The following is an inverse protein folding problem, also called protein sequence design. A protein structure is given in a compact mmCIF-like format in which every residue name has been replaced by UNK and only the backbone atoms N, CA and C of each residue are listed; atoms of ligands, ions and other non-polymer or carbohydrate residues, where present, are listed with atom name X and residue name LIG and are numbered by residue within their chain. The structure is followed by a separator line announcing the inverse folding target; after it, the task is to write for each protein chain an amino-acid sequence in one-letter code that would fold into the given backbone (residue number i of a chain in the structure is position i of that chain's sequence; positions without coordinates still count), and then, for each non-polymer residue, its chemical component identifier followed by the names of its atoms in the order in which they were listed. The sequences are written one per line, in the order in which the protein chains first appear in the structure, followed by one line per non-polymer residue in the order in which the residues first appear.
data_IF_980061291143
#
_entry.id   IF_980061291143
#
_cell.length_a   1.000
_cell.length_b   1.000
_cell.length_c   1.000
_cell.angle_alpha   90.00
_cell.angle_beta   90.00
_cell.angle_gamma   90.00
#
_symmetry.space_group_name_H-M   'P 1'
#
loop_
_entity.id
_entity.type
_entity.pdbx_description
1 polymer ?
#
# COMPACT_ATOMS: atom_id res chain seq x y z
N UNK A 1 8.10 29.89 4.02
CA UNK A 1 8.37 28.57 3.65
C UNK A 1 9.08 27.64 5.32
N UNK A 2 8.27 26.70 5.58
CA UNK A 2 8.86 25.97 7.13
C UNK A 2 9.75 24.98 6.50
N UNK A 3 10.41 24.35 7.57
CA UNK A 3 11.25 23.43 7.39
C UNK A 3 10.75 22.17 6.88
N UNK A 4 8.94 21.96 7.29
CA UNK A 4 8.35 20.91 6.90
C UNK A 4 8.08 20.94 5.53
N UNK A 5 7.66 22.07 4.92
CA UNK A 5 7.35 22.12 3.82
C UNK A 5 8.86 22.04 2.62
N UNK A 6 9.61 22.73 3.15
CA UNK A 6 11.14 22.14 2.66
C UNK A 6 11.44 21.14 2.20
N UNK A 7 10.85 20.05 3.33
CA UNK A 7 11.39 18.27 3.57
C UNK A 7 9.80 17.68 2.37
N UNK A 8 8.95 18.23 2.75
CA UNK A 8 8.01 17.71 1.65
C UNK A 8 8.29 17.51 0.24
N UNK A 9 8.82 18.99 0.27
CA UNK A 9 8.64 19.65 -1.68
C UNK A 9 9.74 18.89 -1.34
N UNK A 10 11.41 18.21 -1.07
CA UNK A 10 12.47 18.14 -1.26
C UNK A 10 11.90 16.52 -1.67
N UNK A 11 11.23 15.43 -0.82
CA UNK A 11 10.95 14.35 -1.43
C UNK A 11 9.64 13.86 -2.14
N UNK A 12 8.67 15.10 -2.53
CA UNK A 12 8.23 14.94 -3.71
C UNK A 12 9.17 14.98 -5.15
N UNK A 13 10.34 16.03 -4.75
CA UNK A 13 10.97 16.17 -6.61
C UNK A 13 11.90 14.83 -6.36
N UNK A 14 12.09 14.26 -5.58
CA UNK A 14 13.38 13.36 -5.61
C UNK A 14 12.46 12.04 -6.15
N UNK A 15 10.87 11.86 -5.92
CA UNK A 15 9.89 10.79 -6.34
C UNK A 15 9.22 11.31 -7.53
N UNK A 16 9.57 12.41 -8.43
CA UNK A 16 9.35 13.08 -9.57
C UNK A 16 10.06 12.22 -10.30
N UNK A 17 9.39 12.14 -12.14
CA UNK A 17 10.51 11.53 -12.89
C UNK A 17 11.72 12.76 -13.15
N UNK A 18 12.98 12.15 -13.55
CA UNK A 18 13.89 13.22 -13.80
C UNK A 18 13.93 14.16 -14.57
N UNK A 19 13.42 14.10 -16.12
CA UNK A 19 12.60 15.02 -16.57
C UNK A 19 11.86 16.02 -16.78
N UNK A 20 10.89 15.90 -15.75
CA UNK A 20 10.01 16.97 -14.78
C UNK A 20 10.63 17.23 -14.01
N UNK A 21 11.90 17.36 -13.14
CA UNK A 21 12.24 17.77 -11.99
C UNK A 21 12.11 19.35 -12.10
N UNK A 22 12.82 19.33 -12.83
CA UNK A 22 12.90 21.35 -13.20
C UNK A 22 11.63 21.75 -13.07
N UNK A 23 11.23 21.67 -13.80
CA UNK A 23 9.38 22.91 -13.82
C UNK A 23 8.62 22.63 -12.81
N UNK A 24 8.61 21.18 -12.43
CA UNK A 24 8.11 21.10 -11.13
C UNK A 24 8.55 21.67 -9.63
N UNK A 25 9.89 21.39 -10.05
CA UNK A 25 10.79 22.51 -8.78
C UNK A 25 10.09 23.82 -9.13
N UNK A 26 10.24 24.36 -9.83
CA UNK A 26 10.03 25.89 -9.85
C UNK A 26 8.41 25.82 -9.96
N UNK A 27 7.69 25.71 -10.33
CA UNK A 27 6.39 25.88 -9.95
C UNK A 27 5.88 25.33 -8.51
N UNK A 28 6.02 24.26 -8.06
CA UNK A 28 5.55 24.02 -6.75
C UNK A 28 6.41 24.81 -5.80
N UNK A 29 7.18 25.05 -5.98
CA UNK A 29 7.82 26.37 -5.01
C UNK A 29 7.41 27.60 -5.24
N UNK A 30 7.14 27.76 -6.28
CA UNK A 30 6.25 29.08 -6.51
C UNK A 30 4.75 29.32 -5.74
N UNK A 31 3.69 28.18 -6.20
CA UNK A 31 2.77 28.16 -5.14
C UNK A 31 2.49 27.98 -3.72
N UNK A 32 3.99 26.94 -3.32
CA UNK A 32 4.07 27.50 -1.50
C UNK A 32 4.79 28.64 -1.27
N UNK A 33 5.25 29.69 -2.08
CA UNK A 33 5.68 30.70 -1.77
C UNK A 33 4.46 31.31 -1.97
N UNK A 34 3.83 31.38 -2.58
CA UNK A 34 2.74 32.38 -2.54
C UNK A 34 1.44 32.26 -1.98
N UNK A 35 1.35 30.70 -1.84
CA UNK A 35 0.09 30.42 -1.05
C UNK A 35 -0.48 31.07 0.35
N UNK A 36 0.44 31.81 0.62
CA UNK A 36 -0.46 32.98 1.72
C UNK A 36 -0.90 33.79 1.14
N UNK A 37 -0.94 34.56 -0.27
CA UNK A 37 -1.34 35.52 -0.85
C UNK A 37 -2.77 35.44 -1.20
N UNK A 38 -2.97 33.71 -1.15
CA UNK A 38 -4.43 33.09 -1.98
C UNK A 38 -4.83 32.92 -0.22
N UNK A 39 -4.70 33.01 0.52
CA UNK A 39 -5.28 32.44 2.16
C UNK A 39 -5.08 30.53 1.52
N UNK A 40 -4.05 30.29 1.17
CA UNK A 40 -3.88 28.77 1.35
C UNK A 40 -3.03 28.32 1.80
N UNK A 41 -2.94 26.93 2.77
CA UNK A 41 -1.91 26.69 3.64
C UNK A 41 -0.56 25.77 2.68
N UNK A 42 0.56 26.14 3.18
CA UNK A 42 1.69 26.67 2.06
C UNK A 42 1.98 24.54 2.43
N UNK A 43 1.59 24.46 3.81
CA UNK A 43 1.92 22.88 4.50
C UNK A 43 1.29 21.91 2.88
N UNK A 44 -0.15 22.17 3.31
CA UNK A 44 -1.39 21.15 2.30
C UNK A 44 -0.83 21.57 1.31
N UNK A 45 -0.34 22.65 0.35
CA UNK A 45 0.26 22.59 -1.06
C UNK A 45 1.22 21.98 -0.81
N UNK A 46 2.74 21.60 0.32
CA UNK A 46 3.70 20.77 -0.23
C UNK A 46 3.27 19.52 -0.27
N UNK A 47 2.28 19.11 0.71
CA UNK A 47 1.20 18.14 1.15
C UNK A 47 0.99 17.42 -0.71
N UNK A 48 0.22 18.06 -1.40
CA UNK A 48 -0.58 17.67 -2.53
C UNK A 48 0.69 17.37 -3.61
N UNK A 49 1.89 19.01 -3.41
CA UNK A 49 2.90 18.41 -4.41
C UNK A 49 3.48 16.56 -4.41
N UNK A 50 3.72 16.29 -2.77
CA UNK A 50 4.44 15.31 -2.68
C UNK A 50 3.31 13.76 -2.77
N UNK A 51 1.78 14.23 -3.10
CA UNK A 51 1.13 13.06 -3.39
C UNK A 51 1.04 13.22 -4.62
N UNK A 52 1.16 14.31 -5.32
CA UNK A 52 0.99 14.10 -6.38
C UNK A 52 2.24 13.23 -7.32
N UNK A 53 3.32 14.14 -6.99
CA UNK A 53 4.63 13.08 -6.93
C UNK A 53 4.36 11.87 -7.09
N UNK A 54 4.08 11.06 -5.76
CA UNK A 54 3.61 10.02 -5.93
C UNK A 54 2.77 9.17 -6.29
N UNK A 55 1.49 9.60 -6.65
CA UNK A 55 0.43 8.76 -7.31
C UNK A 55 0.24 9.35 -9.00
N UNK A 56 1.04 10.29 -9.19
CA UNK A 56 0.89 11.06 -10.75
C UNK A 56 2.08 10.56 -11.55
N UNK A 57 2.53 9.69 -11.22
CA UNK A 57 4.40 9.47 -11.55
C UNK A 57 4.13 8.64 -13.26
N UNK A 58 3.55 9.11 -13.46
CA UNK A 58 3.45 8.32 -15.40
C UNK A 58 2.33 9.07 -16.25
N UNK A 59 1.81 10.28 -15.94
CA UNK A 59 0.94 10.99 -16.57
C UNK A 59 1.82 11.87 -17.38
N UNK A 60 2.24 11.67 -18.83
CA UNK A 60 2.84 12.52 -19.36
C UNK A 60 1.54 13.46 -19.55
N UNK A 61 1.43 14.69 -19.29
CA UNK A 61 0.53 15.82 -19.46
C UNK A 61 0.52 16.11 -20.32
N UNK A 62 0.52 15.75 -21.53
CA UNK A 62 0.32 16.75 -22.57
C UNK A 62 -0.32 17.88 -22.00
N UNK A 63 0.58 18.88 -22.28
CA UNK A 63 0.53 20.09 -21.37
C UNK A 63 -0.78 20.83 -22.65
N UNK A 64 -1.77 21.32 -22.23
CA UNK A 64 -2.66 21.42 -23.34
C UNK A 64 -1.98 23.18 -23.63
N UNK A 65 -1.50 23.44 -22.55
CA UNK A 65 -1.35 24.83 -22.85
C UNK A 65 -0.11 25.74 -23.81
N UNK A 66 0.36 24.66 -24.79
CA UNK A 66 1.13 24.86 -26.30
C UNK A 66 0.60 24.41 -27.39
N UNK A 67 -0.41 23.76 -27.78
CA UNK A 67 -1.07 23.38 -28.74
C UNK A 67 -2.59 23.95 -29.13
N UNK A 68 -2.24 24.96 -29.48
CA UNK A 68 -3.36 25.40 -30.23
C UNK A 68 -4.57 24.86 -30.67
N UNK A 69 -6.06 24.88 -30.32
CA UNK A 69 -7.01 25.59 -30.67
C UNK A 69 -8.19 24.40 -32.11
N UNK A 70 -6.95 23.47 -32.54
CA UNK A 70 -7.37 22.64 -33.75
C UNK A 70 -7.51 21.25 -33.96
N UNK A 71 -7.53 20.52 -32.67
CA UNK A 71 -7.88 19.12 -32.47
C UNK A 71 -9.28 18.99 -32.45
N UNK A 72 -10.38 18.41 -33.33
CA UNK A 72 -11.45 17.99 -33.67
C UNK A 72 -11.72 16.83 -32.25
N UNK A 73 -12.69 16.96 -32.22
CA UNK A 73 -14.17 16.87 -30.83
C UNK A 73 -13.52 14.74 -31.14
N UNK A 74 -12.07 14.55 -30.55
CA UNK A 74 -12.16 12.65 -30.74
C UNK A 74 -13.06 12.46 -29.52
N UNK A 75 -13.63 11.57 -29.51
CA UNK A 75 -14.85 10.89 -27.98
C UNK A 75 -13.52 10.09 -27.02
N UNK A 76 -12.94 11.00 -26.55
CA UNK A 76 -11.85 11.02 -25.65
C UNK A 76 -12.68 10.14 -24.41
N UNK A 77 -12.99 8.84 -24.08
CA UNK A 77 -13.55 8.52 -23.08
C UNK A 77 -11.92 8.76 -22.01
N UNK A 78 -11.76 9.74 -21.28
CA UNK A 78 -11.15 9.95 -20.24
C UNK A 78 -11.70 9.26 -19.17
N UNK A 79 -10.70 7.93 -19.56
CA UNK A 79 -10.67 7.25 -18.28
C UNK A 79 -9.68 8.03 -16.98
N UNK A 80 -11.13 7.93 -15.97
CA UNK A 80 -10.68 9.16 -15.24
C UNK A 80 -9.06 8.82 -14.17
N UNK A 81 -8.45 9.41 -13.75
CA UNK A 81 -6.80 9.26 -14.21
C UNK A 81 -7.38 8.58 -12.31
N UNK A 82 -7.53 7.07 -12.09
CA UNK A 82 -7.58 6.46 -10.94
C UNK A 82 -6.31 6.32 -10.58
N UNK A 83 -5.81 7.35 -9.10
CA UNK A 83 -4.45 6.87 -8.67
C UNK A 83 -4.77 5.35 -8.55
N UNK A 84 -3.57 4.77 -8.74
CA UNK A 84 -3.50 3.10 -8.41
C UNK A 84 -3.40 3.02 -6.90
N UNK A 85 -4.75 2.89 -6.65
CA UNK A 85 -5.31 3.13 -5.09
C UNK A 85 -4.95 1.72 -4.28
N UNK A 86 -4.72 0.36 -4.99
CA UNK A 86 -3.99 -0.61 -4.22
C UNK A 86 -2.89 -0.50 -4.11
N UNK A 87 -1.60 0.16 -4.13
CA UNK A 87 -0.15 0.18 -3.38
C UNK A 87 -0.18 1.42 -2.72
N UNK A 88 -1.63 2.23 -2.68
CA UNK A 88 -1.85 2.97 -1.46
C UNK A 88 -2.31 2.43 -0.17
N UNK A 89 -3.29 1.77 -0.06
CA UNK A 89 -3.89 0.97 0.56
C UNK A 89 -3.42 0.11 1.55
N UNK A 90 -2.13 -0.99 0.26
CA UNK A 90 -0.93 -1.62 0.98
C UNK A 90 -0.31 -0.70 1.86
N UNK A 91 0.74 0.50 1.29
CA UNK A 91 1.50 1.25 2.17
C UNK A 91 0.69 1.54 3.01
N UNK A 92 -0.71 2.41 2.97
CA UNK A 92 -1.45 2.37 4.60
C UNK A 92 -1.53 1.27 5.61
N UNK A 93 -1.55 0.30 5.41
CA UNK A 93 -1.66 -1.01 6.16
C UNK A 93 -0.29 -1.35 6.39
N UNK A 94 0.56 -1.49 6.17
CA UNK A 94 2.24 -1.51 6.00
C UNK A 94 2.29 -0.24 7.26
N UNK A 95 2.51 0.96 7.02
CA UNK A 95 1.92 1.77 8.04
C UNK A 95 1.95 2.04 8.97
N UNK A 96 0.26 1.90 8.65
CA UNK A 96 -0.30 1.74 9.87
C UNK A 96 -0.03 0.46 10.97
N UNK A 97 0.13 -0.27 10.85
CA UNK A 97 1.20 -1.85 11.19
C UNK A 97 2.31 -0.92 12.14
N UNK A 98 3.14 -0.21 11.42
CA UNK A 98 5.02 0.11 12.06
C UNK A 98 4.23 1.17 13.18
N UNK A 99 3.63 1.90 12.69
CA UNK A 99 2.47 2.59 13.65
C UNK A 99 2.38 2.29 15.13
N UNK A 100 1.33 1.55 14.68
CA UNK A 100 0.64 0.67 16.27
C UNK A 100 1.20 -0.32 17.31
N UNK A 101 2.32 -0.72 15.95
CA UNK A 101 3.80 -1.09 17.13
C UNK A 101 4.57 -0.53 17.70
N UNK A 102 5.22 0.51 16.83
CA UNK A 102 5.49 1.28 17.79
C UNK A 102 4.78 1.87 19.05
N UNK A 103 3.54 1.87 19.42
CA UNK A 103 2.70 2.76 19.87
C UNK A 103 2.35 1.28 20.83
N UNK A 104 2.12 0.56 20.76
CA UNK A 104 2.09 -1.13 21.89
C UNK A 104 3.59 -1.09 21.73
N UNK A 105 4.63 -1.27 21.37
CA UNK A 105 6.24 -1.68 22.31
C UNK A 105 6.01 -0.03 23.46
N UNK A 106 5.57 1.45 23.07
CA UNK A 106 5.97 1.96 23.98
C UNK A 106 4.81 1.96 25.29
N UNK A 107 3.52 1.44 25.07
CA UNK A 107 2.35 1.26 26.19
C UNK A 107 2.57 -0.30 26.86
N UNK A 108 3.86 -0.97 26.52
CA UNK A 108 4.55 -1.99 27.25
C UNK A 108 5.23 -1.75 28.64
N UNK A 109 5.50 -0.42 28.26
CA UNK A 109 5.92 0.28 29.92
C UNK A 109 4.98 0.29 30.80
N UNK A 110 3.84 0.55 30.39
CA UNK A 110 2.31 0.53 31.76
C UNK A 110 1.63 -0.67 31.40
N UNK A 111 2.51 -1.97 31.16
CA UNK A 111 2.02 -3.27 31.60
C UNK A 111 1.49 -3.59 33.00
N UNK A 112 0.32 -4.19 33.11
CA UNK A 112 0.04 -4.32 34.48
C UNK A 112 -0.98 -3.22 35.24
N UNK A 113 -1.17 -2.17 34.51
CA UNK A 113 -2.05 -0.54 34.69
C UNK A 113 -3.30 -0.89 34.19
N UNK A 114 -4.35 -1.20 35.26
CA UNK A 114 -5.51 -1.38 34.67
C UNK A 114 -6.26 -0.28 33.69
N UNK A 115 -5.69 0.94 33.77
CA UNK A 115 -6.27 1.83 32.74
C UNK A 115 -5.34 1.73 31.85
N UNK A 116 -4.55 1.26 31.68
CA UNK A 116 -3.48 0.99 29.89
C UNK A 116 -4.24 0.28 29.35
N UNK A 117 -5.16 -0.75 29.70
CA UNK A 117 -5.65 -1.71 29.20
C UNK A 117 -6.53 -1.71 27.83
N UNK A 118 -7.57 -0.59 28.49
CA UNK A 118 -8.71 -0.50 26.74
C UNK A 118 -7.48 0.07 25.94
N UNK A 119 -6.65 0.89 26.41
CA UNK A 119 -5.35 1.51 24.93
C UNK A 119 -4.93 0.08 24.05
N UNK A 120 -4.38 -0.84 25.21
CA UNK A 120 -3.53 -1.19 24.22
C UNK A 120 -4.65 -2.42 23.44
N UNK A 121 -5.73 -2.66 23.94
CA UNK A 121 -6.80 -3.44 23.22
C UNK A 121 -7.25 -2.67 22.27
N UNK A 122 -7.79 -0.91 21.64
CA UNK A 122 -7.52 -0.17 20.66
C UNK A 122 -6.46 -0.37 19.81
N UNK A 123 -5.15 -0.28 19.98
CA UNK A 123 -4.04 -0.56 19.59
C UNK A 123 -3.91 -1.71 18.73
N UNK A 124 -4.38 -2.40 19.46
CA UNK A 124 -4.24 -4.02 19.16
C UNK A 124 -5.24 -4.17 18.31
N UNK A 125 -6.58 -3.90 17.66
CA UNK A 125 -7.20 -3.72 17.34
C UNK A 125 -7.05 -3.46 15.89
N UNK A 126 -6.85 -1.88 15.92
CA UNK A 126 -5.94 -1.11 14.93
C UNK A 126 -4.48 -1.89 13.99
N UNK A 127 -4.25 -2.65 14.90
CA UNK A 127 -3.05 -3.73 13.88
C UNK A 127 -3.77 -4.95 13.38
N UNK A 128 -4.55 -5.02 13.56
CA UNK A 128 -5.22 -6.26 12.63
C UNK A 128 -6.65 -6.11 11.93
N UNK A 129 -7.14 -4.66 12.15
CA UNK A 129 -8.25 -4.49 11.24
C UNK A 129 -7.92 -3.74 9.98
N UNK A 130 -7.29 -2.30 10.57
CA UNK A 130 -6.37 -1.55 9.46
C UNK A 130 -5.82 -2.50 8.36
N UNK A 131 -4.91 -3.10 8.83
CA UNK A 131 -4.74 -3.57 7.55
C UNK A 131 -5.68 -4.76 6.68
N UNK A 132 -6.35 -5.68 7.87
CA UNK A 132 -7.42 -6.39 6.89
C UNK A 132 -8.63 -5.24 6.29
N UNK A 133 -8.96 -4.40 6.23
CA UNK A 133 -9.98 -3.39 5.83
C UNK A 133 -9.09 -2.90 4.61
N UNK A 134 -7.39 -2.65 4.52
CA UNK A 134 -6.88 -2.04 3.37
C UNK A 134 -6.69 -3.13 2.48
N UNK A 135 -6.60 -4.70 2.64
CA UNK A 135 -6.52 -5.82 1.88
C UNK A 135 -7.75 -5.91 1.12
N UNK A 136 -8.82 -6.26 2.16
CA UNK A 136 -10.04 -6.48 1.63
C UNK A 136 -10.57 -5.21 0.60
N UNK A 137 -10.42 -3.65 0.61
CA UNK A 137 -10.63 -2.47 -0.29
C UNK A 137 -9.86 -2.96 -1.33
N UNK A 138 -8.77 -3.54 -1.02
CA UNK A 138 -7.86 -3.00 -2.35
C UNK A 138 -8.14 -4.53 -3.17
N UNK A 139 -8.67 -5.24 -2.65
CA UNK A 139 -9.38 -6.66 -3.85
C UNK A 139 -10.67 -6.05 -3.98
N UNK A 140 -11.71 -5.23 -3.78
CA UNK A 140 -13.18 -4.69 -4.39
C UNK A 140 -12.05 -3.93 -5.69
N UNK A 141 -11.07 -3.34 -5.43
CA UNK A 141 -10.65 -2.27 -6.37
C UNK A 141 -9.47 -2.99 -7.76
N UNK A 142 -9.70 -4.73 -7.59
CA UNK A 142 -9.05 -5.19 -8.70
C UNK A 142 -9.87 -4.95 -10.12
N UNK A 143 -9.43 -4.75 -10.70
CA UNK A 143 -9.91 -4.43 -12.27
C UNK A 143 -9.99 -5.68 -12.68
N UNK A 144 -10.24 -6.59 -13.91
CA UNK A 144 -10.56 -7.64 -14.58
C UNK A 144 -11.02 -8.75 -13.97
N UNK A 145 -11.43 -8.42 -12.77
CA UNK A 145 -12.25 -9.66 -11.72
C UNK A 145 -13.77 -9.56 -11.73
N UNK A 146 -14.62 -10.73 -11.80
CA UNK A 146 -16.12 -10.72 -11.72
C UNK A 146 -16.06 -10.31 -10.31
N UNK A 147 -17.57 -9.80 -10.12
CA UNK A 147 -18.12 -8.92 -8.58
C UNK A 147 -18.29 -10.17 -7.54
N UNK A 148 -18.48 -11.35 -7.97
CA UNK A 148 -18.73 -12.41 -7.20
C UNK A 148 -17.59 -12.89 -6.39
N UNK A 149 -16.01 -12.95 -7.34
CA UNK A 149 -15.03 -13.05 -6.78
C UNK A 149 -14.43 -11.97 -5.97
N UNK A 150 -14.49 -10.96 -6.48
CA UNK A 150 -13.94 -9.47 -5.18
C UNK A 150 -14.62 -10.09 -3.68
N UNK A 151 -16.26 -10.40 -3.71
CA UNK A 151 -16.95 -10.23 -2.68
C UNK A 151 -16.07 -11.95 -1.89
N UNK A 152 -16.17 -12.77 -3.06
CA UNK A 152 -15.55 -14.00 -1.83
C UNK A 152 -14.17 -13.71 -1.33
N UNK A 153 -13.07 -12.79 -2.20
CA UNK A 153 -12.22 -12.64 -1.51
C UNK A 153 -12.30 -11.93 -0.17
N UNK A 154 -12.95 -11.05 -0.39
CA UNK A 154 -13.02 -9.67 0.30
C UNK A 154 -13.57 -10.25 1.86
N UNK A 155 -14.23 -11.28 1.89
CA UNK A 155 -14.72 -12.27 3.03
C UNK A 155 -13.63 -13.54 3.32
N UNK A 156 -12.90 -13.74 2.75
CA UNK A 156 -11.72 -14.15 2.89
C UNK A 156 -10.77 -13.26 3.58
N UNK A 157 -10.29 -12.48 2.95
CA UNK A 157 -9.52 -11.67 3.68
C UNK A 157 -10.33 -11.13 5.15
N UNK A 158 -10.94 -10.85 5.18
CA UNK A 158 -11.67 -10.32 6.94
C UNK A 158 -11.54 -11.35 7.18
N UNK A 159 -11.81 -13.05 7.55
CA UNK A 159 -11.72 -13.85 7.77
C UNK A 159 -10.27 -14.05 8.32
N UNK A 160 -9.65 -14.54 7.30
CA UNK A 160 -7.95 -14.04 8.01
C UNK A 160 -7.60 -12.61 8.79
N UNK A 161 -8.07 -12.09 8.72
CA UNK A 161 -7.82 -10.77 9.82
C UNK A 161 -8.53 -11.05 10.91
N UNK A 162 -9.80 -11.62 11.27
CA UNK A 162 -10.62 -11.84 12.03
C UNK A 162 -9.65 -13.26 13.13
N UNK A 163 -9.49 -14.21 12.20
CA UNK A 163 -8.26 -15.19 13.24
C UNK A 163 -7.15 -14.63 13.89
N UNK A 164 -6.49 -13.80 12.55
CA UNK A 164 -5.53 -12.58 13.84
C UNK A 164 -5.54 -12.08 14.48
N UNK A 165 -6.87 -11.54 15.13
CA UNK A 165 -7.53 -10.79 15.55
C UNK A 165 -7.39 -11.57 17.27
N UNK A 166 -8.62 -12.71 16.64
CA UNK A 166 -8.98 -13.57 17.92
C UNK A 166 -7.50 -14.87 18.34
N UNK A 167 -6.73 -15.01 17.44
CA UNK A 167 -4.80 -15.05 17.68
C UNK A 167 -4.27 -14.33 19.10
N UNK A 168 -4.48 -12.70 18.45
CA UNK A 168 -3.23 -11.66 19.32
C UNK A 168 -4.30 -11.19 20.39
N UNK A 169 -5.47 -11.40 20.60
CA UNK A 169 -6.20 -11.36 21.58
C UNK A 169 -6.61 -11.77 22.87
N UNK A 170 -5.91 -13.48 22.23
CA UNK A 170 -5.60 -14.36 22.81
C UNK A 170 -7.25 -15.31 23.17
N UNK A 171 -7.92 -15.17 22.60
CA UNK A 171 -9.73 -15.61 22.34
C UNK A 171 -9.08 -16.85 21.54
N UNK A 172 -8.73 -17.34 20.67
CA UNK A 172 -8.07 -18.23 20.35
C UNK A 172 -6.60 -18.54 20.50
N UNK A 173 -6.23 -19.92 21.08
CA UNK A 173 -5.28 -20.60 21.56
C UNK A 173 -4.59 -21.19 20.30
N UNK A 174 -3.91 -20.77 19.72
CA UNK A 174 -3.07 -22.20 18.53
C UNK A 174 -1.89 -22.07 19.24
N UNK A 175 -1.74 -23.44 19.20
CA UNK A 175 -0.47 -24.08 19.96
C UNK A 175 0.82 -24.05 18.71
N UNK A 176 1.63 -23.01 18.82
CA UNK A 176 2.60 -22.85 18.09
C UNK A 176 3.47 -21.97 18.73
N UNK A 177 4.46 -21.77 18.20
CA UNK A 177 5.33 -20.37 18.04
C UNK A 177 4.63 -18.80 17.15
N UNK A 178 4.46 -17.70 18.15
CA UNK A 178 3.84 -16.99 18.00
C UNK A 178 4.31 -16.42 15.84
N UNK A 179 5.74 -16.14 15.91
CA UNK A 179 6.28 -15.93 14.73
C UNK A 179 5.30 -16.93 13.66
N UNK A 180 5.04 -18.39 13.86
CA UNK A 180 4.67 -19.20 12.80
C UNK A 180 3.21 -18.50 12.35
N UNK A 181 2.64 -18.43 13.40
CA UNK A 181 1.06 -17.61 13.32
C UNK A 181 1.35 -16.06 12.55
N UNK A 182 2.23 -15.35 12.58
CA UNK A 182 2.28 -14.52 11.74
C UNK A 182 2.25 -14.63 10.70
N UNK A 183 3.25 -15.86 10.48
CA UNK A 183 3.44 -16.11 8.72
C UNK A 183 2.32 -16.92 8.08
N UNK A 184 1.68 -17.41 8.33
CA UNK A 184 0.40 -18.29 8.71
C UNK A 184 -0.64 -17.32 7.89
N UNK A 185 -0.88 -16.30 9.03
CA UNK A 185 -1.71 -15.46 7.82
C UNK A 185 -1.16 -14.24 7.34
N UNK A 186 -0.40 -14.31 6.92
CA UNK A 186 0.27 -13.57 6.00
C UNK A 186 0.07 -14.72 4.46
N UNK A 187 0.55 -15.70 4.83
CA UNK A 187 0.25 -16.56 3.54
C UNK A 187 -1.32 -16.41 3.75
N UNK A 188 -2.30 -16.49 4.89
CA UNK A 188 -3.62 -16.28 4.41
C UNK A 188 -3.99 -14.90 3.38
N UNK A 189 -3.64 -14.18 3.54
CA UNK A 189 -3.85 -12.83 2.98
C UNK A 189 -3.40 -12.95 1.47
N UNK A 190 -2.61 -12.99 1.07
CA UNK A 190 -1.41 -13.67 -0.12
C UNK A 190 -2.58 -14.77 -0.60
N UNK A 191 -2.73 -15.80 0.03
CA UNK A 191 -3.66 -16.79 -0.97
C UNK A 191 -5.16 -15.87 -1.00
N UNK A 192 -6.13 -15.70 -0.17
CA UNK A 192 -7.13 -15.05 -0.16
C UNK A 192 -6.88 -14.00 -1.72
N UNK A 193 -5.53 -12.92 -2.14
CA UNK A 193 -5.03 -12.37 -3.06
C UNK A 193 -5.01 -13.14 -3.96
N UNK A 194 -4.27 -14.11 -4.44
CA UNK A 194 -3.94 -14.63 -5.63
C UNK A 194 -5.16 -15.69 -6.07
N UNK A 195 -6.05 -16.72 -4.92
CA UNK A 195 -7.07 -17.04 -5.91
C UNK A 195 -8.25 -16.11 -5.82
N UNK A 196 -8.26 -14.79 -5.59
CA UNK A 196 -9.59 -13.77 -5.81
C UNK A 196 -8.74 -13.18 -7.51
N UNK A 197 -7.72 -13.18 -7.66
CA UNK A 197 -7.31 -12.68 -9.65
C UNK A 197 -6.68 -13.75 -10.06
N UNK A 198 -7.24 -15.49 -9.83
CA UNK A 198 -7.46 -16.23 -10.74
C UNK A 198 -5.80 -16.65 -11.05
N UNK A 199 -4.98 -16.65 -10.32
CA UNK A 199 -3.08 -16.52 -10.56
C UNK A 199 -2.88 -18.25 -10.78
N UNK A 200 -2.42 -18.57 -12.03
CA UNK A 200 -2.11 -19.83 -12.05
C UNK A 200 -1.43 -20.51 -10.85
N UNK A 201 -1.73 -21.74 -10.85
CA UNK A 201 -1.54 -22.52 -9.48
C UNK A 201 -0.11 -22.86 -9.40
N UNK A 202 0.96 -22.06 -10.16
CA UNK A 202 2.16 -22.82 -9.85
C UNK A 202 2.36 -21.06 -9.21
N UNK A 203 2.14 -20.18 -9.21
CA UNK A 203 2.31 -18.99 -8.22
C UNK A 203 1.66 -19.41 -6.71
N UNK A 204 1.14 -20.47 -6.51
CA UNK A 204 0.95 -20.86 -4.99
C UNK A 204 2.20 -21.28 -4.45
N UNK A 205 3.15 -21.03 -5.06
CA UNK A 205 4.91 -21.42 -4.56
C UNK A 205 4.62 -20.61 -3.44
N UNK A 206 4.73 -18.77 -4.01
CA UNK A 206 4.87 -17.57 -3.69
C UNK A 206 4.08 -18.04 -2.26
N UNK A 207 3.41 -18.79 -1.38
CA UNK A 207 2.63 -18.77 -0.03
C UNK A 207 3.65 -19.35 0.84
N UNK A 208 4.41 -20.18 0.23
CA UNK A 208 5.95 -20.33 1.31
C UNK A 208 6.70 -19.43 1.51
N UNK A 209 6.93 -18.05 0.75
CA UNK A 209 7.94 -17.14 1.13
C UNK A 209 7.48 -16.85 2.65
N UNK A 210 6.25 -16.14 2.97
CA UNK A 210 6.14 -15.74 4.32
C UNK A 210 6.18 -16.79 5.22
N UNK A 211 6.32 -17.66 4.73
CA UNK A 211 6.25 -19.02 6.25
C UNK A 211 7.91 -19.68 6.21
N UNK A 212 8.95 -19.12 4.76
CA UNK A 212 10.34 -19.21 5.14
C UNK A 212 11.05 -17.64 5.72
N UNK A 213 10.27 -16.69 5.29
CA UNK A 213 10.43 -14.92 6.48
C UNK A 213 9.90 -15.49 7.59
N UNK A 214 9.07 -15.94 8.26
CA UNK A 214 9.10 -16.09 9.85
C UNK A 214 10.22 -17.49 10.09
N UNK A 215 10.37 -18.40 9.57
CA UNK A 215 11.37 -19.21 10.19
C UNK A 215 12.89 -18.65 10.00
N UNK A 216 12.84 -17.91 9.19
CA UNK A 216 14.35 -17.22 9.49
C UNK A 216 14.34 -16.18 10.21
N UNK A 217 13.44 -15.29 10.29
CA UNK A 217 13.69 -14.11 11.06
C UNK A 217 13.31 -14.60 13.03
N UNK A 218 12.95 -15.79 13.08
CA UNK A 218 12.29 -15.89 14.72
C UNK A 218 13.81 -15.84 15.24
N UNK A 219 14.68 -16.67 14.77
CA UNK A 219 16.14 -16.71 15.52
C UNK A 219 16.71 -15.84 15.65
N UNK A 220 16.61 -14.86 14.74
CA UNK A 220 17.20 -13.29 15.19
C UNK A 220 16.29 -13.08 15.87
N UNK A 221 14.84 -12.72 16.14
CA UNK A 221 14.40 -11.95 17.06
C UNK A 221 14.47 -12.55 18.50
N UNK A 222 14.91 -14.19 18.60
CA UNK A 222 15.20 -14.98 19.84
C UNK A 222 16.67 -14.43 20.15
N UNK A 223 17.07 -14.04 19.17
CA UNK A 223 19.20 -13.95 19.93
C UNK A 223 18.52 -12.39 19.88
N UNK A 224 18.14 -11.33 19.52
CA UNK A 224 18.26 -10.09 19.92
C UNK A 224 17.57 -10.27 21.42
N UNK A 225 16.75 -11.03 21.41
CA UNK A 225 16.08 -10.97 23.08
C UNK A 225 17.00 -11.61 24.06
N UNK A 226 18.21 -12.35 23.68
CA UNK A 226 18.13 -12.96 24.61
C UNK A 226 20.28 -11.94 25.01
N UNK A 227 20.18 -10.49 24.53
CA UNK A 227 21.08 -9.54 24.92
C UNK A 227 21.15 -8.75 25.69
N UNK A 228 19.80 -9.00 26.56
CA UNK A 228 19.59 -7.92 27.44
C UNK A 228 19.39 -6.79 27.18
N UNK A 229 18.71 -6.42 25.99
CA UNK A 229 18.33 -5.01 25.86
C UNK A 229 17.16 -4.57 26.51
N UNK A 230 17.02 -3.24 26.55
CA UNK A 230 15.90 -3.00 27.01
C UNK A 230 14.52 -3.13 26.92
N UNK A 231 13.64 -3.56 27.57
CA UNK A 231 12.23 -3.98 26.79
C UNK A 231 11.39 -3.63 26.03
N UNK A 232 11.81 -2.52 25.64
CA UNK A 232 11.41 -1.26 24.79
C UNK A 232 11.67 -1.52 23.68
N UNK A 233 12.87 -1.70 23.50
CA UNK A 233 13.95 -2.18 22.68
C UNK A 233 13.69 -3.89 22.21
N UNK A 234 13.71 -4.81 22.92
CA UNK A 234 13.54 -6.11 22.53
C UNK A 234 11.78 -5.94 22.24
N UNK A 235 10.84 -5.62 22.62
CA UNK A 235 9.67 -5.06 22.10
C UNK A 235 9.17 -4.69 20.51
N UNK A 236 10.10 -3.72 20.35
CA UNK A 236 10.16 -2.86 19.04
C UNK A 236 10.84 -3.68 18.19
N UNK A 237 11.51 -4.75 18.03
CA UNK A 237 12.89 -4.95 16.98
C UNK A 237 11.58 -6.61 16.96
N UNK A 238 10.85 -7.00 17.79
CA UNK A 238 9.90 -8.35 17.94
C UNK A 238 9.19 -7.74 16.48
N UNK A 239 8.34 -6.56 17.19
CA UNK A 239 7.26 -6.27 16.26
C UNK A 239 7.72 -5.58 14.90
N UNK A 240 8.80 -5.62 14.72
CA UNK A 240 9.52 -5.32 13.45
C UNK A 240 9.63 -6.20 12.84
N UNK A 241 10.12 -7.78 13.87
CA UNK A 241 10.39 -9.02 13.08
C UNK A 241 9.08 -9.02 12.16
N UNK A 242 7.47 -8.99 12.88
CA UNK A 242 6.58 -9.07 12.78
C UNK A 242 6.24 -8.64 11.25
N UNK A 243 6.34 -7.54 10.89
CA UNK A 243 6.45 -6.70 9.10
C UNK A 243 6.90 -8.01 8.47
N UNK A 244 7.86 -8.49 8.78
CA UNK A 244 8.84 -8.74 7.26
C UNK A 244 8.01 -10.10 6.54
N UNK A 245 7.22 -10.77 7.09
CA UNK A 245 6.36 -11.50 6.46
C UNK A 245 5.38 -11.41 5.58
N UNK A 246 4.32 -9.83 6.16
CA UNK A 246 3.63 -9.41 5.38
C UNK A 246 4.38 -8.35 4.50
N UNK A 247 5.56 -7.80 4.83
CA UNK A 247 6.52 -6.86 3.13
C UNK A 247 6.97 -8.00 2.33
N UNK A 248 6.83 -9.32 2.38
CA UNK A 248 7.42 -10.47 2.08
C UNK A 248 5.91 -10.29 0.75
N UNK A 249 4.51 -11.16 1.42
CA UNK A 249 3.38 -11.23 1.11
C UNK A 249 2.70 -10.35 0.11
N UNK A 250 3.38 -9.04 0.83
CA UNK A 250 2.82 -7.53 -0.66
C UNK A 250 3.77 -7.98 -1.61
N UNK A 251 5.17 -8.39 -1.71
CA UNK A 251 6.46 -8.05 -2.71
C UNK A 251 5.87 -9.13 -3.65
N UNK A 252 5.39 -10.43 -3.10
CA UNK A 252 4.61 -11.50 -4.09
C UNK A 252 3.55 -11.45 -4.09
N UNK A 253 2.66 -10.19 -3.80
CA UNK A 253 1.26 -9.71 -4.38
C UNK A 253 1.24 -8.79 -5.41
N UNK A 254 2.33 -8.15 -5.28
CA UNK A 254 2.64 -7.35 -6.61
C UNK A 254 3.41 -7.87 -7.77
N UNK A 255 4.31 -8.92 -7.34
CA UNK A 255 5.19 -10.04 -8.34
C UNK A 255 4.04 -10.89 -9.52
N UNK A 256 3.20 -11.56 -8.82
CA UNK A 256 2.24 -12.15 -9.32
C UNK A 256 1.17 -10.81 -9.74
N UNK A 257 0.80 -10.12 -9.42
CA UNK A 257 -0.52 -8.78 -10.17
C UNK A 257 0.88 -8.55 -11.77
N UNK A 258 1.96 -8.25 -11.49
CA UNK A 258 2.88 -8.08 -12.88
C UNK A 258 2.89 -8.76 -14.22
N UNK A 259 2.60 -10.11 -13.31
CA UNK A 259 2.59 -11.05 -14.33
C UNK A 259 1.20 -11.46 -15.20
N UNK A 260 0.49 -10.13 -14.76
CA UNK A 260 -0.97 -10.05 -15.39
C UNK A 260 -0.52 -10.10 -17.08
N UNK A 261 -0.37 -10.72 -17.87
CA UNK A 261 0.00 -10.55 -19.38
C UNK A 261 -1.73 -10.52 -20.19
N UNK A 262 -2.55 -10.02 -19.29
CA UNK A 262 -3.79 -9.96 -19.87
C UNK A 262 -3.74 -8.30 -20.40
N UNK A 263 -2.99 -8.11 -20.96
CA UNK A 263 -3.50 -7.01 -21.93
C UNK A 263 -4.02 -7.52 -22.71
N UNK A 264 -5.53 -6.95 -23.18
CA UNK A 264 -6.02 -7.22 -24.24
C UNK A 264 -5.60 -6.11 -25.46
N UNK A 265 -4.09 -6.37 -26.23
CA UNK A 265 -3.96 -6.43 -27.61
C UNK A 265 -5.50 -6.39 -28.28
N UNK A 266 -6.16 -5.57 -28.46
CA UNK A 266 -7.16 -5.42 -29.20
C UNK A 266 -6.79 -3.85 -29.63
N UNK A 267 -6.03 -3.99 -30.32
CA UNK A 267 -5.75 -3.14 -31.18
C UNK A 267 -6.28 -3.55 -32.54
N UNK A 268 -8.16 -2.86 -32.19
CA UNK A 268 -8.75 -2.96 -33.48
C UNK A 268 -7.92 -2.44 -34.79
N UNK A 269 -7.87 -3.09 -35.57
CA UNK A 269 -7.15 -2.29 -37.19
C UNK A 269 -8.47 -1.46 -37.59
N UNK A 270 -8.13 -0.45 -37.34
CA UNK A 270 -8.67 0.85 -37.77
C UNK A 270 -8.47 0.74 -39.24
N UNK A 271 -9.61 0.45 -39.57
CA UNK A 271 -9.99 0.09 -41.33
C UNK A 271 -9.52 1.63 -41.56
N UNK A 272 -8.79 1.87 -42.64
CA UNK A 272 -8.37 2.86 -43.55
C UNK A 272 -9.70 3.10 -44.30
N UNK A 273 -10.53 4.02 -44.01
CA UNK A 273 -11.22 5.16 -43.93
C UNK A 273 -10.84 5.59 -45.28
N UNK A 274 -10.73 4.80 -46.57
CA UNK A 274 -9.67 5.55 -47.29
C UNK A 274 -11.63 6.48 -47.77
N UNK A 275 -11.42 7.90 -47.83
CA UNK A 275 -12.06 9.12 -48.13
C UNK A 275 -11.66 9.05 -49.96
N UNK A 276 -12.12 8.65 -50.53
CA UNK A 276 -12.25 8.85 -52.06
C UNK A 276 -12.66 10.29 -52.43
N UNK A 277 -11.60 10.87 -52.62
CA UNK A 277 -12.02 12.77 -52.82
C UNK A 277 -11.94 12.61 -54.44
N UNK A 278 -12.91 12.08 -55.12
CA UNK A 278 -13.55 12.17 -56.49
C UNK A 278 -15.06 11.80 -56.30
N UNK A 279 -15.48 13.40 -56.33
CA UNK A 279 -17.06 13.27 -56.97
C UNK A 279 -16.80 15.18 -56.74
#
# INVERSE_FOLDING_TARGET
MSALDRVLLGAALAASPATHRAARREQWTADVRDARELDLSPTALAFGALTTALFHRRAPHRSSWGDSMTTLPTPVRAAPHTIRTIPVLIALAVLSFVVAAGVLALLQRYNGLPEARPVFDLVGVGMAVVPGLAVATSLLLASGVPRRRRGLGVIATLAVAAVWWAVTDGTLHVPGYGSLQVGLVAAGFLAAWLVTLRRPLWTLSLLVLPLVATVVVTPLANAVIAVGLSYSVMTLVWWAGQLVPFLVAVVAGVVASRFSTDAPVVVEPHGEALVDKSV
#
